data_IF_248377609448
#
_entry.id   IF_248377609448
#
_cell.length_a   1.000
_cell.length_b   1.000
_cell.length_c   1.000
_cell.angle_alpha   90.00
_cell.angle_beta   90.00
_cell.angle_gamma   90.00
#
_symmetry.space_group_name_H-M   'P 1'
#
loop_
_entity.id
_entity.type
_entity.pdbx_description
1 polymer ?
#
# COMPACT_ATOMS: atom_id res chain seq x y z
N UNK A 1 -15.70 16.16 -0.93
CA UNK A 1 -14.60 15.65 -0.82
C UNK A 1 -13.68 15.41 -2.27
N UNK A 2 -12.71 16.03 -2.18
CA UNK A 2 -11.73 15.88 -3.43
C UNK A 2 -11.75 14.31 -3.88
N UNK A 3 -11.52 13.45 -3.08
CA UNK A 3 -10.24 12.38 -3.47
C UNK A 3 -10.98 11.31 -2.62
N UNK A 4 -11.14 9.62 -2.70
CA UNK A 4 -10.80 9.10 -1.51
C UNK A 4 -9.52 8.05 -1.26
N UNK A 5 -9.23 8.51 -0.29
CA UNK A 5 -8.27 7.70 0.61
C UNK A 5 -8.70 6.16 1.59
N UNK A 6 -7.88 5.33 1.69
CA UNK A 6 -8.02 4.04 2.54
C UNK A 6 -6.41 3.61 2.67
N UNK A 7 -6.96 2.98 4.13
CA UNK A 7 -5.81 1.94 4.69
C UNK A 7 -5.77 0.95 4.54
N UNK A 8 -4.76 0.04 4.21
CA UNK A 8 -4.81 -1.42 3.47
C UNK A 8 -3.43 -2.20 4.45
N UNK A 9 -4.09 -2.87 5.15
CA UNK A 9 -3.20 -3.81 6.19
C UNK A 9 -3.60 -4.79 6.25
N UNK A 10 -3.15 -5.55 4.94
CA UNK A 10 -3.55 -7.39 4.85
C UNK A 10 -2.85 -7.56 5.78
N UNK A 11 -3.37 -9.64 6.10
CA UNK A 11 -2.85 -10.44 6.84
C UNK A 11 -1.61 -11.06 5.51
N UNK A 12 -0.28 -11.44 6.12
CA UNK A 12 0.52 -12.13 5.11
C UNK A 12 0.26 -13.00 4.21
N UNK A 13 -0.92 -13.56 4.66
CA UNK A 13 -1.82 -14.34 3.95
C UNK A 13 -3.22 -14.42 2.99
N UNK A 14 -3.09 -12.93 2.93
CA UNK A 14 -4.15 -12.17 2.09
C UNK A 14 -4.00 -12.81 1.08
N UNK A 15 -5.31 -13.03 0.19
CA UNK A 15 -5.70 -13.44 -0.95
C UNK A 15 -5.28 -12.04 -1.67
N UNK A 16 -4.67 -12.13 -3.15
CA UNK A 16 -4.46 -11.38 -3.97
C UNK A 16 -6.22 -10.86 -4.39
N UNK A 17 -7.15 -11.40 -4.62
CA UNK A 17 -8.73 -11.67 -5.05
C UNK A 17 -9.21 -10.45 -4.00
N UNK A 18 -8.66 -10.64 -2.50
CA UNK A 18 -9.35 -9.64 -1.48
C UNK A 18 -9.06 -8.39 -1.46
N UNK A 19 -7.58 -8.14 -1.72
CA UNK A 19 -7.27 -7.02 -2.07
C UNK A 19 -7.40 -5.92 -3.35
N UNK A 20 -7.91 -7.35 -4.40
CA UNK A 20 -7.88 -6.46 -5.45
C UNK A 20 -10.21 -6.17 -5.07
N UNK A 21 -10.92 -6.71 -4.59
CA UNK A 21 -12.12 -6.57 -4.10
C UNK A 21 -12.05 -5.29 -3.45
N UNK A 22 -11.00 -4.87 -2.26
CA UNK A 22 -10.64 -3.50 -1.51
C UNK A 22 -11.03 -2.37 -2.31
N UNK A 23 -9.41 -2.56 -3.16
CA UNK A 23 -9.55 -1.77 -4.14
C UNK A 23 -9.96 -0.97 -5.52
N UNK A 24 -11.28 -2.23 -5.56
CA UNK A 24 -12.05 -1.57 -6.29
C UNK A 24 -13.38 -0.99 -5.85
N UNK A 25 -13.48 -1.63 -4.43
CA UNK A 25 -14.96 -0.34 -3.89
C UNK A 25 -14.15 0.52 -3.86
N UNK A 26 -13.31 1.05 -3.07
CA UNK A 26 -12.20 2.26 -3.13
C UNK A 26 -12.81 3.18 -4.47
N UNK A 27 -11.94 2.76 -5.80
CA UNK A 27 -12.48 3.39 -6.57
C UNK A 27 -13.87 4.04 -7.30
N UNK A 28 -14.58 2.53 -6.71
CA UNK A 28 -16.23 2.46 -7.41
C UNK A 28 -16.83 3.97 -6.36
N UNK A 29 -16.21 4.58 -5.48
CA UNK A 29 -17.05 5.09 -4.26
C UNK A 29 -17.06 6.54 -5.21
N UNK A 30 -16.10 6.91 -6.17
CA UNK A 30 -15.99 8.41 -6.99
C UNK A 30 -16.29 8.25 -8.35
N UNK A 31 -17.33 7.37 -8.92
CA UNK A 31 -17.64 7.19 -10.18
C UNK A 31 -15.78 7.13 -10.88
N UNK A 32 -15.10 5.93 -10.54
CA UNK A 32 -13.97 5.59 -11.23
C UNK A 32 -12.74 6.80 -11.09
N UNK A 33 -13.26 7.74 -10.08
CA UNK A 33 -11.66 8.31 -9.85
C UNK A 33 -11.06 7.78 -8.99
N UNK A 34 -9.50 8.34 -9.25
CA UNK A 34 -8.21 7.65 -8.65
C UNK A 34 -8.37 7.81 -7.27
N UNK A 35 -7.79 6.88 -6.36
CA UNK A 35 -7.81 6.97 -5.00
C UNK A 35 -6.76 6.44 -5.14
N UNK A 36 -6.53 7.48 -3.45
CA UNK A 36 -4.84 7.40 -2.46
C UNK A 36 -4.82 5.97 -1.43
N UNK A 37 -4.40 5.35 -1.51
CA UNK A 37 -3.76 4.17 -0.74
C UNK A 37 -2.57 5.06 0.35
N UNK A 38 -3.77 5.56 1.53
CA UNK A 38 -3.39 6.23 2.72
C UNK A 38 -2.14 5.53 3.43
N UNK A 39 -2.19 4.49 3.81
CA UNK A 39 -1.39 3.77 4.74
C UNK A 39 -1.21 2.10 4.26
N UNK A 40 -0.36 2.00 3.68
CA UNK A 40 0.03 0.47 4.43
C UNK A 40 1.71 0.20 5.05
N UNK A 41 1.74 -0.72 5.17
CA UNK A 41 2.81 -0.90 6.23
C UNK A 41 4.15 -1.36 5.35
N UNK A 42 5.55 -0.84 5.44
CA UNK A 42 6.02 -1.55 4.97
C UNK A 42 7.10 -2.68 5.28
N UNK A 43 6.06 -3.54 6.71
CA UNK A 43 6.91 -4.53 6.94
C UNK A 43 6.03 -5.22 8.17
N UNK A 44 6.31 -5.01 9.42
CA UNK A 44 5.54 -5.69 10.00
C UNK A 44 4.53 -4.88 10.56
N UNK A 45 3.01 -5.37 11.53
CA UNK A 45 1.86 -4.31 11.66
C UNK A 45 1.54 -5.02 13.33
N UNK A 46 1.92 -3.92 14.11
CA UNK A 46 1.76 -4.49 15.33
C UNK A 46 0.46 -4.99 16.35
N UNK A 47 -0.52 -4.70 15.80
CA UNK A 47 -1.49 -5.17 15.86
C UNK A 47 -2.56 -6.11 15.50
N UNK A 48 -1.41 -6.49 14.23
CA UNK A 48 -1.99 -7.99 13.93
C UNK A 48 -1.97 -9.14 15.08
N UNK A 49 -2.77 -10.05 14.87
CA UNK A 49 -2.67 -11.34 16.05
C UNK A 49 -1.08 -12.00 16.04
N UNK A 50 -0.15 -12.13 15.12
CA UNK A 50 1.32 -11.85 15.02
C UNK A 50 2.00 -11.10 14.32
N UNK A 51 2.99 -10.21 14.55
CA UNK A 51 3.81 -9.17 14.33
C UNK A 51 5.03 -10.00 13.03
N UNK A 52 4.24 -10.24 12.02
CA UNK A 52 4.50 -11.14 10.92
C UNK A 52 5.49 -9.77 10.25
N UNK A 53 6.64 -10.67 9.43
CA UNK A 53 7.28 -9.69 8.69
C UNK A 53 7.28 -10.15 7.49
N UNK A 54 6.70 -8.96 6.49
CA UNK A 54 6.49 -9.76 4.96
C UNK A 54 7.82 -10.31 4.11
N UNK A 55 7.82 -11.07 3.57
CA UNK A 55 8.59 -11.82 2.82
C UNK A 55 9.13 -10.81 1.91
N UNK A 56 10.00 -10.54 1.06
CA UNK A 56 11.20 -9.70 0.12
C UNK A 56 9.91 -9.96 -0.92
N UNK A 57 9.66 -8.83 -1.62
CA UNK A 57 8.53 -8.71 -3.03
C UNK A 57 7.34 -8.29 -2.15
N UNK A 58 6.55 -8.85 -1.28
CA UNK A 58 5.12 -8.44 -1.16
C UNK A 58 4.96 -6.99 -0.99
N UNK A 59 5.45 -6.17 -0.35
CA UNK A 59 5.46 -4.87 -0.10
C UNK A 59 5.07 -3.97 -1.70
N UNK A 60 6.17 -4.85 -2.25
CA UNK A 60 6.20 -4.19 -3.61
C UNK A 60 5.13 -4.49 -4.86
N UNK A 61 4.49 -5.81 -4.78
CA UNK A 61 3.50 -7.01 -4.95
C UNK A 61 2.31 -5.91 -4.86
N UNK A 62 1.85 -5.76 -3.62
CA UNK A 62 0.80 -4.89 -3.23
C UNK A 62 0.48 -3.60 -3.51
N UNK A 63 1.82 -2.87 -3.56
CA UNK A 63 2.18 -1.76 -3.87
C UNK A 63 1.77 -1.25 -5.63
N UNK A 64 2.14 -2.51 -6.54
CA UNK A 64 1.82 -2.43 -8.01
C UNK A 64 0.07 -2.77 -8.02
N UNK A 65 -0.17 -3.79 -7.36
CA UNK A 65 -1.52 -4.07 -7.26
C UNK A 65 -2.70 -2.54 -7.07
N UNK A 66 -2.42 -1.87 -5.90
CA UNK A 66 -3.19 -0.94 -5.82
C UNK A 66 -2.99 -0.04 -6.43
N UNK A 67 -1.92 0.25 -7.76
CA UNK A 67 -1.86 1.27 -8.87
C UNK A 67 -2.68 0.50 -10.01
N UNK A 68 -2.27 -0.51 -10.27
CA UNK A 68 -2.69 -1.37 -11.23
C UNK A 68 -4.75 -1.13 -10.84
N UNK A 69 -5.30 -1.29 -10.03
CA UNK A 69 -6.45 -0.94 -9.42
C UNK A 69 -6.65 0.69 -9.42
N UNK A 70 -5.68 1.41 -9.93
CA UNK A 70 -6.42 2.80 -9.93
C UNK A 70 -5.85 3.84 -8.63
N UNK A 71 -4.90 3.21 -7.56
CA UNK A 71 -4.33 4.34 -7.26
C UNK A 71 -3.42 5.42 -7.54
N UNK A 72 -3.56 6.63 -7.25
CA UNK A 72 -2.66 7.57 -7.62
C UNK A 72 -1.65 7.90 -6.62
N UNK A 73 -1.70 7.07 -5.66
CA UNK A 73 -0.17 7.28 -4.52
C UNK A 73 -0.52 6.29 -3.91
N UNK A 74 0.76 5.68 -3.58
CA UNK A 74 0.62 4.51 -1.88
C UNK A 74 1.95 5.44 -1.16
N UNK A 75 1.24 4.98 -0.35
CA UNK A 75 1.83 6.00 1.25
C UNK A 75 2.14 4.11 2.03
N UNK A 76 3.29 5.28 2.98
CA UNK A 76 3.36 3.97 3.95
C UNK A 76 3.50 4.72 5.27
N UNK A 77 2.86 3.80 6.27
CA UNK A 77 2.70 4.23 7.74
C UNK A 77 3.77 3.06 8.54
N UNK A 78 4.86 3.72 8.69
CA UNK A 78 5.32 5.31 9.01
C UNK A 78 6.71 4.87 8.12
N UNK A 79 7.40 6.64 8.17
CA UNK A 79 8.24 6.97 7.57
C UNK A 79 9.78 6.52 8.77
N UNK A 80 9.30 7.14 9.86
CA UNK A 80 10.38 6.86 11.21
C UNK A 80 10.03 5.68 12.08
N UNK A 81 10.33 4.38 12.26
CA UNK A 81 9.72 3.85 13.32
C UNK A 81 9.93 4.24 15.20
N UNK A 82 8.58 4.98 15.58
CA UNK A 82 8.82 5.42 16.87
C UNK A 82 9.30 4.42 18.12
N UNK A 83 10.12 5.17 18.51
CA UNK A 83 11.02 4.81 20.19
C UNK A 83 10.16 4.24 21.15
N UNK A 84 8.90 4.98 21.37
CA UNK A 84 7.82 4.61 22.43
C UNK A 84 6.63 4.40 22.21
N UNK A 85 5.48 4.12 23.06
CA UNK A 85 4.44 4.28 22.52
C UNK A 85 3.81 2.79 22.04
N UNK A 86 2.75 2.32 21.83
CA UNK A 86 2.27 1.29 21.24
C UNK A 86 2.47 0.81 19.61
N UNK A 87 3.01 2.09 18.91
CA UNK A 87 3.74 2.26 17.72
C UNK A 87 5.25 1.67 17.43
N UNK A 88 5.90 1.58 18.74
CA UNK A 88 7.53 1.04 19.10
C UNK A 88 7.37 0.18 17.99
N UNK A 89 6.11 -1.15 18.12
CA UNK A 89 6.41 -2.40 17.43
C UNK A 89 5.89 -2.31 15.95
N UNK A 90 5.40 -0.88 15.10
CA UNK A 90 4.67 -1.30 14.19
C UNK A 90 6.21 -1.02 12.92
N UNK A 91 6.08 -1.71 11.89
CA UNK A 91 7.23 -1.46 10.76
C UNK A 91 6.97 -0.22 10.39
N UNK A 92 8.39 0.33 9.81
CA UNK A 92 8.81 1.68 9.16
C UNK A 92 9.91 1.46 7.84
N UNK A 93 9.74 2.90 7.20
CA UNK A 93 10.72 3.30 6.19
C UNK A 93 12.12 2.88 6.94
N UNK A 94 12.28 3.76 7.53
CA UNK A 94 13.85 3.75 8.88
C UNK A 94 13.09 3.29 10.12
N UNK A 95 14.13 1.60 10.49
CA UNK A 95 13.54 0.94 11.53
C UNK A 95 14.61 1.41 12.36
N UNK A 96 14.15 1.31 13.85
CA UNK A 96 15.09 0.96 15.14
C UNK A 96 16.47 1.61 14.64
N UNK A 97 17.19 1.24 13.53
CA UNK A 97 18.38 0.82 13.22
C UNK A 97 19.03 2.04 12.83
N UNK A 98 17.62 3.13 13.05
CA UNK A 98 18.40 4.67 12.30
C UNK A 98 18.55 5.26 10.75
N UNK A 99 19.34 3.87 10.03
CA UNK A 99 19.67 4.22 8.77
C UNK A 99 19.32 3.41 7.69
N UNK A 100 19.38 3.82 6.34
CA UNK A 100 18.96 3.50 4.90
C UNK A 100 19.55 2.03 4.79
N UNK A 101 20.32 1.28 5.58
CA UNK A 101 21.33 0.35 5.25
C UNK A 101 20.34 -1.26 5.58
N UNK A 102 18.70 -1.04 5.26
CA UNK A 102 18.31 -2.51 5.64
C UNK A 102 17.25 -2.91 4.02
N UNK A 103 17.08 -4.10 4.45
CA UNK A 103 16.10 -4.63 3.14
C UNK A 103 14.66 -3.93 2.91
N UNK A 104 13.95 -2.87 4.00
CA UNK A 104 12.97 -2.53 3.25
C UNK A 104 13.10 -0.86 3.03
N UNK A 105 14.33 -0.51 3.36
CA UNK A 105 14.66 0.65 3.03
C UNK A 105 14.87 0.56 0.98
N UNK A 106 15.41 -0.39 1.11
CA UNK A 106 16.24 -0.93 -0.22
C UNK A 106 15.36 -1.23 -1.07
N UNK A 107 14.34 -2.37 -0.50
CA UNK A 107 13.14 -2.17 -1.06
C UNK A 107 11.93 -1.07 -1.93
N UNK A 108 11.82 -0.06 -0.82
CA UNK A 108 11.27 0.57 -0.96
C UNK A 108 11.77 1.88 -1.85
N UNK A 109 13.28 2.28 -2.00
CA UNK A 109 13.65 3.14 -2.77
C UNK A 109 13.82 2.28 -3.96
N UNK A 110 14.09 1.61 -4.62
CA UNK A 110 13.77 0.65 -5.84
C UNK A 110 12.64 1.08 -6.07
N UNK A 111 11.23 0.81 -5.45
CA UNK A 111 9.66 0.71 -5.30
C UNK A 111 9.42 2.05 -6.35
N UNK A 112 10.01 2.94 -5.09
CA UNK A 112 9.78 4.66 -5.58
C UNK A 112 10.33 5.17 -7.01
N UNK A 113 12.04 4.30 -7.53
CA UNK A 113 12.24 4.64 -8.42
C UNK A 113 11.49 3.94 -9.97
N UNK A 114 11.17 2.59 -9.46
CA UNK A 114 9.89 2.36 -10.93
C UNK A 114 8.77 3.05 -10.88
N UNK A 115 8.18 3.47 -9.61
CA UNK A 115 6.69 4.00 -9.83
C UNK A 115 7.35 5.56 -10.54
N UNK A 116 7.79 6.09 -10.16
CA UNK A 116 8.79 7.28 -11.17
C UNK A 116 8.84 7.38 -12.56
N UNK A 117 9.45 6.12 -13.01
CA UNK A 117 9.77 5.89 -14.53
C UNK A 117 8.40 5.14 -15.13
N UNK A 118 7.29 4.31 -14.28
CA UNK A 118 6.07 4.58 -15.13
C UNK A 118 5.05 5.36 -14.50
N UNK A 119 4.97 6.72 -13.84
CA UNK A 119 4.30 7.41 -13.50
C UNK A 119 3.21 8.05 -14.75
N UNK A 120 4.14 9.11 -15.37
CA UNK A 120 3.71 8.81 -17.17
C UNK A 120 2.83 8.66 -17.37
N UNK A 121 2.83 7.46 -17.40
CA UNK A 121 1.94 6.82 -18.14
C UNK A 121 0.68 6.05 -17.56
N UNK A 122 0.71 6.28 -16.28
CA UNK A 122 -0.05 5.71 -14.96
C UNK A 122 -1.00 6.49 -14.72
N UNK A 123 -0.35 7.98 -14.89
CA UNK A 123 -1.20 9.10 -14.30
C UNK A 123 -2.95 9.10 -15.45
N UNK A 124 -3.58 9.41 -14.91
CA UNK A 124 -4.92 9.88 -15.46
C UNK A 124 -5.67 8.43 -15.91
N UNK A 125 -4.99 7.18 -15.93
CA UNK A 125 -5.44 6.08 -17.07
C UNK A 125 -6.50 5.54 -16.16
N UNK A 126 -7.41 4.99 -16.97
CA UNK A 126 -8.88 4.29 -16.35
C UNK A 126 -8.83 2.92 -16.53
N UNK A 127 -9.40 1.63 -15.88
CA UNK A 127 -9.88 0.65 -16.00
C UNK A 127 -10.85 1.08 -16.44
N UNK A 128 -11.10 -0.08 -17.45
CA UNK A 128 -12.66 -0.35 -18.28
C UNK A 128 -12.87 -1.38 -17.61
N UNK A 129 -14.04 -1.65 -16.65
CA UNK A 129 -14.17 -2.80 -16.08
C UNK A 129 -15.70 -2.99 -17.09
N UNK A 130 -15.29 -4.26 -17.45
CA UNK A 130 -17.15 -5.21 -18.41
C UNK A 130 -18.21 -5.32 -17.03
N UNK A 131 -18.10 -5.53 -15.80
CA UNK A 131 -18.69 -5.83 -15.21
C UNK A 131 -18.76 -4.90 -13.75
N UNK A 132 -20.11 -4.72 -13.27
CA UNK A 132 -19.89 -4.24 -11.50
C UNK A 132 -20.67 -5.03 -10.92
N UNK A 133 -19.88 -5.34 -9.57
CA UNK A 133 -20.56 -5.68 -8.49
C UNK A 133 -21.59 -4.87 -7.21
N UNK A 134 -22.62 -4.66 -7.07
CA UNK A 134 -23.39 -4.11 -6.73
C UNK A 134 -23.32 -4.38 -4.62
N UNK A 135 -22.17 -3.45 -4.06
CA UNK A 135 -22.04 -3.94 -2.70
C UNK A 135 -22.93 -3.20 -1.56
N UNK A 136 -23.43 -4.07 -1.33
CA UNK A 136 -24.13 -3.19 0.53
C UNK A 136 -23.93 -3.47 1.81
#
# INVERSE_FOLDING_TARGET
>A
MDFISWDSYPSVDASSGQMALNHELMRGLKQGKPFVLMEQTPSVTNWQPYNELKRPGIMRLWSYQAVAHGADAVMFFQMRRSIGACEKYHGAVIDHAGHENTRVFRELATLGQELDKIGERTLGTREMAECAIVFD
#
